data_IF_297479324130
#
_entry.id   IF_297479324130
#
_cell.length_a   1.000
_cell.length_b   1.000
_cell.length_c   1.000
_cell.angle_alpha   90.00
_cell.angle_beta   90.00
_cell.angle_gamma   90.00
#
_symmetry.space_group_name_H-M   'P 1'
#
loop_
_entity.id
_entity.type
_entity.pdbx_description
1 polymer ?
#
# COMPACT_ATOMS: atom_id res chain seq x y z
N UNK A 1 -20.89 11.83 24.63
CA UNK A 1 -20.73 11.01 24.31
C UNK A 1 -19.96 9.73 25.28
N UNK A 2 -20.16 8.28 24.96
CA UNK A 2 -19.94 7.99 25.92
C UNK A 2 -18.53 6.93 25.55
N UNK A 3 -17.67 7.01 26.32
CA UNK A 3 -16.32 6.58 26.14
C UNK A 3 -15.98 4.89 26.00
N UNK A 4 -15.94 4.44 24.61
CA UNK A 4 -15.99 2.90 24.80
C UNK A 4 -14.88 2.34 24.87
N UNK A 5 -14.74 1.14 24.95
CA UNK A 5 -13.42 0.45 26.00
C UNK A 5 -12.68 0.22 24.53
N UNK A 6 -11.67 -0.06 25.13
CA UNK A 6 -10.35 -0.02 23.76
C UNK A 6 -9.52 0.94 23.41
N UNK A 7 -8.79 0.47 22.23
CA UNK A 7 -7.91 1.27 21.64
C UNK A 7 -8.19 1.46 19.91
N UNK A 8 -7.80 2.73 19.10
CA UNK A 8 -7.63 2.39 17.80
C UNK A 8 -6.83 1.82 17.16
N UNK A 9 -7.55 1.07 16.27
CA UNK A 9 -7.07 -0.01 15.37
C UNK A 9 -5.27 -0.22 15.11
N UNK A 10 -5.11 1.23 14.69
CA UNK A 10 -3.70 1.58 13.80
C UNK A 10 -2.84 1.59 14.96
N UNK A 11 -3.24 1.23 16.77
CA UNK A 11 -2.17 1.67 17.78
C UNK A 11 -1.82 0.10 17.54
N UNK A 12 -3.28 -0.84 17.29
CA UNK A 12 -2.89 -1.73 17.64
C UNK A 12 -2.73 -3.32 16.33
N UNK A 13 -2.25 -2.44 15.18
CA UNK A 13 -2.79 -3.30 14.15
C UNK A 13 -1.43 -3.98 13.97
N UNK A 14 -0.39 -3.51 13.97
CA UNK A 14 1.04 -4.54 13.97
C UNK A 14 1.18 -5.51 14.91
N UNK A 15 0.38 -5.98 15.83
CA UNK A 15 0.41 -6.35 17.28
C UNK A 15 -0.06 -7.49 17.20
N UNK A 16 -1.57 -7.49 16.44
CA UNK A 16 -2.66 -8.86 16.28
C UNK A 16 -2.34 -9.25 14.93
N UNK A 17 -2.49 -11.19 15.29
CA UNK A 17 -2.31 -11.50 14.19
C UNK A 17 -3.40 -11.46 12.95
N UNK A 18 -2.77 -11.93 11.63
CA UNK A 18 -3.80 -12.13 10.37
C UNK A 18 -5.09 -12.48 10.61
N UNK A 19 -5.28 -13.46 11.26
CA UNK A 19 -6.34 -14.10 11.49
C UNK A 19 -7.23 -13.13 12.60
N UNK A 20 -6.73 -12.79 13.41
CA UNK A 20 -7.48 -11.54 14.43
C UNK A 20 -7.83 -10.73 13.42
N UNK A 21 -6.77 -10.08 12.56
CA UNK A 21 -7.24 -9.07 11.53
C UNK A 21 -8.92 -9.06 10.50
N UNK A 22 -8.71 -10.18 9.91
CA UNK A 22 -9.73 -11.33 8.87
C UNK A 22 -10.44 -10.94 9.69
N UNK A 23 -10.72 -11.57 11.22
CA UNK A 23 -11.97 -10.85 11.95
C UNK A 23 -12.36 -10.05 12.64
N UNK A 24 -11.36 -9.00 12.27
CA UNK A 24 -12.01 -7.54 12.49
C UNK A 24 -12.61 -7.04 11.08
N UNK A 25 -12.17 -7.26 10.28
CA UNK A 25 -12.54 -7.20 8.62
C UNK A 25 -13.70 -7.80 8.54
N UNK A 26 -14.17 -8.42 9.17
CA UNK A 26 -15.55 -9.59 9.05
C UNK A 26 -16.42 -8.77 10.12
N UNK A 27 -16.36 -8.09 11.00
CA UNK A 27 -16.74 -7.60 11.75
C UNK A 27 -17.98 -5.83 10.72
N UNK A 28 -16.22 -5.34 10.49
CA UNK A 28 -16.11 -4.15 9.80
C UNK A 28 -17.08 -4.42 8.24
N UNK A 29 -16.92 -5.19 7.51
CA UNK A 29 -17.53 -5.66 6.64
C UNK A 29 -19.26 -5.85 7.00
N UNK A 30 -19.80 -6.21 8.21
CA UNK A 30 -20.98 -6.54 8.35
C UNK A 30 -21.87 -4.95 9.14
N UNK A 31 -20.94 -4.28 9.41
CA UNK A 31 -21.29 -2.68 9.80
C UNK A 31 -21.35 -2.18 8.38
N UNK A 32 -20.56 -1.60 7.51
CA UNK A 32 -20.42 -1.79 6.33
C UNK A 32 -21.87 -1.58 5.33
N UNK A 33 -22.04 -3.11 5.32
CA UNK A 33 -23.37 -4.14 4.82
C UNK A 33 -24.73 -3.52 5.43
N UNK A 34 -24.39 -2.86 6.74
CA UNK A 34 -26.03 -2.51 7.64
C UNK A 34 -26.06 -1.22 6.89
N UNK A 35 -25.30 0.06 6.77
CA UNK A 35 -24.80 1.34 6.96
C UNK A 35 -25.50 1.66 4.66
N UNK A 36 -24.60 0.75 4.01
CA UNK A 36 -25.14 0.54 3.04
C UNK A 36 -26.46 0.30 2.52
N UNK A 37 -27.39 0.01 3.25
CA UNK A 37 -28.96 -0.48 3.56
C UNK A 37 -30.02 1.34 3.67
N UNK A 38 -28.92 2.21 4.44
CA UNK A 38 -29.56 3.26 4.57
C UNK A 38 -29.25 3.94 3.59
N UNK A 39 -30.26 4.22 2.98
CA UNK A 39 -30.31 5.10 1.37
C UNK A 39 -30.67 6.56 1.48
N UNK A 40 -30.73 7.81 0.47
CA UNK A 40 -30.87 8.69 0.42
C UNK A 40 -31.32 9.12 -1.41
N UNK A 41 -32.19 10.25 -1.38
CA UNK A 41 -32.09 11.04 -2.65
C UNK A 41 -31.42 12.37 -2.97
N UNK A 42 -30.50 12.34 -2.13
CA UNK A 42 -29.34 13.39 -1.86
C UNK A 42 -28.05 13.20 -1.14
N UNK A 43 -27.21 13.69 -1.91
CA UNK A 43 -25.53 13.46 -1.58
C UNK A 43 -25.25 14.97 -0.32
N UNK A 44 -24.63 14.38 0.59
CA UNK A 44 -24.21 15.66 1.52
C UNK A 44 -23.79 14.82 2.85
N UNK A 45 -23.97 15.86 4.14
CA UNK A 45 -23.50 15.46 5.74
C UNK A 45 -24.87 15.31 6.09
N UNK A 46 -24.31 14.12 7.13
CA UNK A 46 -25.91 13.37 7.06
C UNK A 46 -26.88 14.19 8.16
N UNK A 47 -26.61 15.34 8.57
CA UNK A 47 -27.41 16.46 8.69
C UNK A 47 -28.46 17.54 8.18
N UNK A 48 -28.34 17.22 6.81
CA UNK A 48 -28.88 17.60 5.77
C UNK A 48 -27.90 18.57 4.87
N UNK A 49 -26.82 18.86 5.60
CA UNK A 49 -25.97 20.42 5.10
C UNK A 49 -25.46 19.85 3.88
N UNK A 50 -25.14 20.75 2.59
CA UNK A 50 -24.49 20.39 1.74
C UNK A 50 -22.72 19.53 2.05
N UNK A 51 -22.43 18.36 1.43
CA UNK A 51 -21.21 18.65 1.38
C UNK A 51 -19.93 20.15 1.52
N UNK A 52 -19.14 19.28 2.40
CA UNK A 52 -17.67 20.17 3.02
C UNK A 52 -16.48 19.77 2.83
N UNK A 53 -16.04 20.41 2.11
CA UNK A 53 -14.58 19.32 2.08
C UNK A 53 -13.39 20.70 1.87
N UNK A 54 -12.44 20.75 3.47
CA UNK A 54 -11.85 21.56 3.54
C UNK A 54 -10.30 21.68 2.61
N UNK A 55 -10.44 20.80 1.68
CA UNK A 55 -9.97 21.27 0.32
C UNK A 55 -10.23 22.13 -0.72
N UNK A 56 -11.43 22.38 -0.87
CA UNK A 56 -12.01 22.90 -1.84
C UNK A 56 -12.53 24.15 -1.53
N UNK A 57 -11.88 25.26 -2.28
CA UNK A 57 -11.86 26.61 -1.96
C UNK A 57 -13.25 27.15 -1.87
N UNK A 58 -13.67 27.96 -1.26
CA UNK A 58 -14.82 28.39 -0.45
C UNK A 58 -16.08 28.85 -1.47
N UNK A 59 -15.42 29.08 -2.29
CA UNK A 59 -16.63 29.61 -3.92
C UNK A 59 -16.41 28.56 -4.99
N UNK A 60 -15.87 27.26 -4.76
CA UNK A 60 -16.73 25.50 -5.41
C UNK A 60 -17.28 24.81 -4.40
N UNK A 61 -17.51 25.47 -2.79
CA UNK A 61 -18.30 24.20 -1.82
C UNK A 61 -19.85 24.70 -2.41
N UNK A 62 -20.35 23.27 -2.89
CA UNK A 62 -21.41 23.67 -2.74
C UNK A 62 -22.95 24.26 -1.99
N UNK A 63 -23.82 25.06 -2.47
CA UNK A 63 -24.46 26.23 -1.74
C UNK A 63 -25.53 24.88 -0.88
N UNK A 64 -26.10 23.50 -1.43
CA UNK A 64 -26.79 22.92 -1.40
C UNK A 64 -26.57 21.11 -1.31
N UNK A 65 -26.99 20.52 -0.68
CA UNK A 65 -26.96 18.92 -1.08
C UNK A 65 -27.03 18.52 -2.89
N UNK A 66 -26.23 17.34 -3.23
CA UNK A 66 -26.57 16.88 -4.62
C UNK A 66 -27.48 16.43 -4.78
N UNK A 67 -28.29 16.71 -5.79
CA UNK A 67 -29.86 15.75 -5.70
C UNK A 67 -29.30 14.14 -6.99
N UNK A 68 -28.20 14.09 -7.28
CA UNK A 68 -27.31 12.69 -7.90
C UNK A 68 -26.06 12.47 -7.92
N UNK A 69 -25.61 11.49 -7.99
CA UNK A 69 -24.11 11.19 -8.25
C UNK A 69 -23.14 11.89 -9.34
N UNK A 70 -23.87 12.16 -10.39
CA UNK A 70 -23.30 12.82 -11.41
C UNK A 70 -23.21 14.57 -11.26
N UNK A 71 -23.96 15.31 -10.52
CA UNK A 71 -23.60 16.47 -9.99
C UNK A 71 -22.52 16.46 -9.17
N UNK A 72 -22.71 15.58 -8.09
CA UNK A 72 -21.82 15.18 -7.31
C UNK A 72 -20.11 15.04 -8.01
N UNK A 73 -20.16 13.92 -9.08
CA UNK A 73 -18.80 13.59 -10.39
C UNK A 73 -18.01 15.55 -10.40
N UNK A 74 -19.43 15.76 -11.17
CA UNK A 74 -19.29 17.45 -11.80
C UNK A 74 -18.53 18.14 -11.08
N UNK A 75 -18.82 18.35 -9.74
CA UNK A 75 -18.60 18.91 -8.96
C UNK A 75 -16.94 18.90 -8.69
N UNK A 76 -16.61 17.17 -8.28
CA UNK A 76 -15.37 16.93 -8.40
C UNK A 76 -14.31 17.39 -9.53
N UNK A 77 -14.67 17.41 -11.03
CA UNK A 77 -14.34 17.78 -12.28
C UNK A 77 -14.00 19.24 -11.74
N UNK A 78 -14.44 20.46 -11.26
CA UNK A 78 -14.33 21.49 -11.74
C UNK A 78 -13.08 21.88 -10.75
N UNK A 79 -13.33 21.23 -9.59
CA UNK A 79 -11.80 21.61 -8.33
C UNK A 79 -11.04 20.51 -9.23
N UNK A 80 -10.74 19.58 -9.54
CA UNK A 80 -9.73 18.81 -9.85
C UNK A 80 -9.36 19.88 -10.80
N UNK A 81 -10.06 20.58 -12.26
CA UNK A 81 -9.13 21.32 -13.04
C UNK A 81 -8.41 22.77 -12.64
N UNK A 82 -8.46 22.96 -11.24
CA UNK A 82 -7.40 24.16 -10.71
C UNK A 82 -5.90 23.34 -10.80
N UNK A 83 -5.90 22.51 -10.53
CA UNK A 83 -4.53 21.25 -10.33
C UNK A 83 -4.17 20.56 -11.70
N UNK A 84 -4.94 20.26 -12.33
CA UNK A 84 -5.11 19.02 -13.17
C UNK A 84 -5.52 19.15 -14.58
N UNK A 85 -4.49 18.38 -15.20
CA UNK A 85 -5.24 18.48 -16.82
C UNK A 85 -6.38 17.67 -17.10
N UNK A 86 -7.18 18.30 -18.19
CA UNK A 86 -8.06 17.54 -18.63
C UNK A 86 -8.09 16.09 -18.84
N UNK A 87 -7.11 15.39 -19.49
CA UNK A 87 -6.92 14.26 -19.52
C UNK A 87 -6.87 13.52 -18.45
N UNK A 88 -5.96 14.14 -17.55
CA UNK A 88 -5.83 13.36 -16.31
C UNK A 88 -7.35 13.35 -15.27
N UNK A 89 -8.09 14.40 -15.99
CA UNK A 89 -9.04 14.23 -15.16
C UNK A 89 -10.31 13.26 -15.16
N UNK A 90 -10.57 13.45 -16.63
CA UNK A 90 -11.29 12.37 -17.49
C UNK A 90 -10.55 10.89 -17.28
N UNK A 91 -9.43 10.78 -16.94
CA UNK A 91 -8.90 9.18 -16.97
C UNK A 91 -9.15 8.80 -14.75
N UNK A 92 -8.91 10.05 -14.37
CA UNK A 92 -10.01 9.70 -12.46
C UNK A 92 -11.51 9.36 -12.53
N UNK A 93 -11.92 9.77 -13.77
CA UNK A 93 -13.57 10.22 -13.49
C UNK A 93 -14.13 9.23 -14.46
N UNK A 94 -13.48 8.58 -15.26
CA UNK A 94 -14.04 8.12 -16.56
C UNK A 94 -14.48 6.78 -15.87
N UNK A 95 -13.76 6.14 -15.09
CA UNK A 95 -14.96 4.63 -14.48
C UNK A 95 -15.77 4.94 -13.02
N UNK A 96 -15.97 5.94 -12.54
CA UNK A 96 -17.04 6.28 -11.45
C UNK A 96 -18.33 6.01 -12.25
N UNK A 97 -19.10 5.18 -11.55
CA UNK A 97 -20.44 5.11 -11.80
C UNK A 97 -21.04 6.26 -11.34
N UNK A 98 -21.77 7.22 -12.50
CA UNK A 98 -22.59 8.30 -12.30
C UNK A 98 -24.31 7.90 -12.05
N UNK A 99 -24.72 6.78 -12.36
CA UNK A 99 -25.97 5.94 -11.75
C UNK A 99 -25.67 5.08 -10.57
N UNK A 100 -25.26 5.28 -9.73
CA UNK A 100 -24.65 4.81 -8.27
C UNK A 100 -26.12 5.19 -7.23
N UNK A 101 -26.70 4.22 -6.27
CA UNK A 101 -27.32 3.99 -4.99
C UNK A 101 -26.15 5.68 -4.55
N UNK A 102 -27.26 5.84 -3.58
CA UNK A 102 -26.53 6.90 -2.44
C UNK A 102 -26.59 6.19 -1.19
N UNK A 103 -25.75 6.39 -0.31
CA UNK A 103 -25.57 5.00 1.12
C UNK A 103 -25.09 6.04 1.91
N UNK A 104 -25.98 5.91 3.37
CA UNK A 104 -24.65 6.33 4.26
C UNK A 104 -23.50 5.49 4.35
N UNK A 105 -22.67 6.38 4.53
CA UNK A 105 -21.32 6.54 4.89
C UNK A 105 -20.70 7.59 5.72
N UNK A 106 -19.67 6.70 6.08
CA UNK A 106 -18.60 7.58 7.31
C UNK A 106 -17.55 8.23 6.69
N UNK A 107 -17.26 8.31 5.15
CA UNK A 107 -16.31 8.91 4.56
C UNK A 107 -14.94 9.97 5.49
N UNK A 108 -14.69 9.09 6.23
CA UNK A 108 -12.98 9.53 7.10
C UNK A 108 -12.99 7.90 7.31
N UNK A 109 -13.19 6.66 7.04
CA UNK A 109 -12.92 5.50 7.50
C UNK A 109 -11.44 5.07 7.91
N UNK A 110 -10.98 5.85 8.06
CA UNK A 110 -9.09 5.09 8.41
C UNK A 110 -9.27 4.37 9.92
N UNK A 111 -8.22 3.48 9.66
CA UNK A 111 -7.62 2.60 10.85
C UNK A 111 -7.94 3.37 12.34
N UNK A 112 -7.06 4.61 12.44
CA UNK A 112 -7.39 5.83 13.66
C UNK A 112 -8.98 5.90 14.39
N UNK A 113 -9.58 5.27 13.15
CA UNK A 113 -10.89 5.94 13.69
C UNK A 113 -12.15 4.70 13.56
N UNK A 114 -11.14 3.61 14.48
CA UNK A 114 -12.02 1.86 14.38
C UNK A 114 -11.15 2.00 15.98
N UNK A 115 -12.33 1.74 17.01
CA UNK A 115 -12.20 1.44 18.09
C UNK A 115 -12.26 -0.07 18.49
N UNK A 116 -11.17 -0.71 19.04
CA UNK A 116 -10.98 -2.44 18.96
C UNK A 116 -10.67 -2.92 20.71
N UNK A 117 -11.32 -3.25 20.87
CA UNK A 117 -10.66 -4.23 22.53
C UNK A 117 -10.64 -5.75 22.19
N UNK A 118 -9.23 -5.47 21.61
CA UNK A 118 -8.63 -6.74 21.47
C UNK A 118 -9.21 -7.13 19.59
N UNK A 119 -9.76 -8.17 19.47
CA UNK A 119 -10.27 -8.27 17.98
C UNK A 119 -11.85 -8.08 17.89
N UNK A 120 -12.45 -7.08 18.83
CA UNK A 120 -14.12 -6.96 18.75
C UNK A 120 -13.74 -5.28 18.24
N UNK A 121 -14.78 -5.13 17.62
CA UNK A 121 -15.12 -3.61 16.84
C UNK A 121 -16.19 -2.94 18.34
N UNK A 122 -15.29 -1.82 19.19
CA UNK A 122 -16.18 -1.61 20.22
C UNK A 122 -16.45 -0.60 19.67
N UNK A 123 -16.19 0.79 19.15
CA UNK A 123 -16.91 1.91 18.12
C UNK A 123 -16.43 2.19 16.80
N UNK A 124 -17.23 3.08 16.13
CA UNK A 124 -16.67 3.65 14.72
C UNK A 124 -16.71 5.14 15.40
N UNK A 125 -15.68 5.80 15.41
CA UNK A 125 -15.49 7.47 15.92
C UNK A 125 -15.12 8.13 14.98
N UNK A 126 -15.33 10.02 14.76
CA UNK A 126 -15.03 10.66 14.19
C UNK A 126 -16.08 10.82 12.45
N UNK A 127 -16.91 10.78 13.22
CA UNK A 127 -18.28 10.73 11.86
C UNK A 127 -18.54 12.11 11.23
N UNK A 128 -17.61 13.48 11.99
CA UNK A 128 -17.62 14.60 11.36
C UNK A 128 -18.05 15.01 9.94
N UNK A 129 -17.67 13.95 8.99
CA UNK A 129 -18.11 13.90 7.31
C UNK A 129 -18.51 12.84 7.03
N UNK A 130 -19.53 12.13 8.04
CA UNK A 130 -20.32 11.34 7.79
C UNK A 130 -21.25 11.41 7.23
N UNK A 131 -22.27 10.68 5.81
CA UNK A 131 -22.98 11.50 5.03
C UNK A 131 -23.65 10.51 4.17
N UNK A 132 -24.05 10.65 2.93
CA UNK A 132 -24.91 10.45 2.39
C UNK A 132 -24.00 10.86 0.92
N UNK A 133 -23.55 9.33 0.31
CA UNK A 133 -22.21 9.43 -0.58
C UNK A 133 -22.43 8.42 -1.88
N UNK A 134 -22.26 8.26 -2.76
CA UNK A 134 -22.21 7.03 -3.72
C UNK A 134 -21.76 5.68 -3.31
N UNK A 135 -22.26 4.80 -3.06
CA UNK A 135 -22.24 3.52 -2.61
C UNK A 135 -20.74 3.02 -2.57
N UNK A 136 -19.98 3.18 -3.53
CA UNK A 136 -18.60 3.10 -3.57
C UNK A 136 -17.51 4.00 -3.00
N UNK A 137 -17.88 4.84 -2.54
CA UNK A 137 -17.39 6.09 -1.48
C UNK A 137 -16.38 4.82 -0.39
N UNK A 138 -16.83 4.30 0.37
CA UNK A 138 -16.33 3.42 1.41
C UNK A 138 -15.54 1.89 0.97
N UNK A 139 -16.48 1.13 -0.50
CA UNK A 139 -15.98 0.24 -0.79
C UNK A 139 -15.17 0.60 -2.28
N UNK A 140 -14.79 1.27 -2.47
CA UNK A 140 -13.73 2.21 -3.44
C UNK A 140 -12.19 2.16 -2.87
N UNK A 141 -11.53 1.20 -3.31
CA UNK A 141 -10.18 1.77 -2.62
C UNK A 141 -9.64 2.98 -3.23
N UNK A 142 -8.65 3.61 -2.93
CA UNK A 142 -8.13 4.58 -3.37
C UNK A 142 -7.61 4.45 -4.66
N UNK A 143 -8.15 5.78 -5.40
CA UNK A 143 -8.27 5.73 -6.73
C UNK A 143 -7.20 5.84 -7.78
N UNK A 144 -6.83 4.12 -7.78
CA UNK A 144 -5.50 3.10 -8.27
C UNK A 144 -6.58 1.71 -8.45
N UNK A 145 -7.52 1.53 -7.79
CA UNK A 145 -8.51 -0.18 -8.05
C UNK A 145 -8.73 0.07 -9.39
N UNK A 146 -8.74 -0.25 -10.55
CA UNK A 146 -9.42 -0.45 -12.00
C UNK A 146 -10.11 -1.92 -11.38
N UNK A 147 -11.61 -1.76 -11.85
CA UNK A 147 -12.42 -3.20 -11.67
C UNK A 147 -11.62 -4.63 -11.63
N UNK A 148 -10.83 -4.78 -12.52
CA UNK A 148 -10.10 -6.03 -12.78
C UNK A 148 -9.51 -6.53 -11.62
N UNK A 149 -9.82 -6.27 -10.75
CA UNK A 149 -9.12 -7.14 -9.55
C UNK A 149 -9.92 -7.24 -8.53
N UNK A 150 -11.03 -7.99 -8.51
CA UNK A 150 -11.17 -9.00 -7.68
C UNK A 150 -10.36 -10.41 -8.27
N UNK A 151 -9.17 -9.86 -8.45
CA UNK A 151 -8.01 -10.95 -8.39
C UNK A 151 -7.68 -12.07 -7.36
N UNK A 152 -7.91 -13.74 -7.29
CA UNK A 152 -7.58 -14.95 -6.89
C UNK A 152 -6.96 -14.62 -5.49
N UNK A 153 -6.32 -13.44 -4.81
CA UNK A 153 -5.50 -13.03 -3.85
C UNK A 153 -4.28 -13.58 -4.28
N UNK A 154 -4.03 -13.88 -5.23
CA UNK A 154 -2.76 -14.67 -5.70
C UNK A 154 -1.85 -13.21 -6.45
N UNK A 155 -0.66 -12.93 -6.35
CA UNK A 155 0.04 -11.98 -7.06
C UNK A 155 1.20 -12.38 -7.80
N UNK A 156 1.33 -12.85 -8.87
CA UNK A 156 2.92 -12.81 -9.09
C UNK A 156 3.66 -11.94 -8.49
N UNK A 157 4.97 -12.70 -7.83
CA UNK A 157 5.84 -11.72 -7.32
C UNK A 157 7.49 -11.68 -7.78
N UNK A 158 8.07 -10.77 -7.82
CA UNK A 158 9.43 -10.87 -8.83
C UNK A 158 10.08 -10.25 -7.77
N UNK A 159 11.65 -10.83 -8.32
CA UNK A 159 12.76 -10.27 -7.83
C UNK A 159 13.36 -9.21 -8.94
N UNK A 160 13.93 -8.12 -8.55
CA UNK A 160 14.23 -7.23 -9.42
C UNK A 160 15.02 -6.71 -9.15
N UNK A 161 16.45 -6.74 -10.27
CA UNK A 161 17.61 -5.88 -10.16
C UNK A 161 17.78 -4.85 -11.44
N UNK A 162 18.54 -3.90 -10.69
CA UNK A 162 18.17 -2.36 -11.41
C UNK A 162 19.70 -2.81 -12.65
N UNK A 163 19.21 -2.03 -14.29
CA UNK A 163 19.86 -2.72 -14.87
C UNK A 163 21.50 -2.33 -15.09
N UNK A 164 22.22 -2.47 -16.08
CA UNK A 164 23.21 -2.33 -16.16
C UNK A 164 24.53 -1.12 -15.90
N UNK A 165 23.77 -0.36 -15.46
CA UNK A 165 24.48 1.36 -15.51
C UNK A 165 24.50 0.87 -13.45
N UNK A 166 25.22 0.35 -13.12
CA UNK A 166 25.71 0.54 -11.61
C UNK A 166 25.31 2.07 -10.63
N UNK A 167 24.56 1.73 -9.77
CA UNK A 167 24.05 2.88 -8.57
C UNK A 167 25.58 3.99 -9.05
N UNK A 168 25.20 5.22 -7.79
CA UNK A 168 26.81 6.12 -7.97
C UNK A 168 27.48 5.36 -7.29
N UNK A 169 27.49 3.94 -6.42
CA UNK A 169 28.93 3.29 -5.91
C UNK A 169 28.93 1.79 -6.48
N UNK A 170 28.86 1.63 -7.97
CA UNK A 170 29.28 0.85 -8.50
C UNK A 170 28.41 -0.73 -8.60
N UNK A 171 27.16 -1.17 -8.09
CA UNK A 171 26.21 -1.89 -7.38
C UNK A 171 25.05 -1.82 -8.15
N UNK A 172 24.66 -2.78 -8.29
CA UNK A 172 22.98 -3.06 -8.89
C UNK A 172 22.19 -3.21 -7.75
N UNK A 173 21.48 -2.06 -7.73
CA UNK A 173 20.05 -2.12 -6.46
C UNK A 173 18.74 -3.36 -6.59
N UNK A 174 18.73 -4.27 -5.49
CA UNK A 174 18.02 -4.84 -5.71
C UNK A 174 16.84 -4.47 -4.45
N UNK A 175 15.42 -5.20 -5.28
CA UNK A 175 14.18 -5.64 -4.18
C UNK A 175 13.39 -6.77 -4.59
N UNK A 176 12.28 -7.03 -4.18
CA UNK A 176 11.27 -7.78 -4.06
C UNK A 176 10.13 -6.68 -4.15
N UNK A 177 9.34 -7.43 -5.72
CA UNK A 177 7.93 -6.36 -6.41
C UNK A 177 6.65 -6.99 -6.31
N UNK A 178 5.70 -6.70 -6.26
CA UNK A 178 4.55 -7.45 -6.69
C UNK A 178 3.31 -6.16 -7.02
N UNK A 179 2.81 -6.48 -8.03
CA UNK A 179 2.09 -5.73 -8.48
C UNK A 179 0.46 -5.27 -7.45
N UNK A 180 0.03 -4.13 -7.41
CA UNK A 180 -0.98 -3.97 -6.33
C UNK A 180 -2.35 -3.43 -7.68
N UNK A 181 -2.07 -3.07 -8.72
CA UNK A 181 -2.76 -2.78 -9.82
C UNK A 181 -2.07 -1.87 -11.12
N UNK A 182 -2.82 -1.36 -11.73
CA UNK A 182 -1.91 -0.36 -12.75
C UNK A 182 -3.58 1.00 -13.17
N UNK A 183 -2.15 1.99 -13.47
CA UNK A 183 -3.40 2.95 -13.50
C UNK A 183 -3.00 3.32 -15.26
N UNK A 184 -4.08 3.06 -15.85
CA UNK A 184 -4.54 3.84 -17.04
C UNK A 184 -3.89 5.27 -17.22
N UNK A 185 -3.17 5.49 -17.98
CA UNK A 185 -2.87 6.74 -18.64
C UNK A 185 -2.24 6.72 -20.09
N UNK A 186 -2.78 7.87 -20.50
CA UNK A 186 -2.08 8.44 -21.77
C UNK A 186 -0.50 7.62 -22.50
N UNK A 187 -0.94 6.25 -22.99
CA UNK A 187 0.26 5.87 -23.59
C UNK A 187 1.28 5.19 -22.38
N UNK A 188 0.85 5.38 -20.92
CA UNK A 188 2.16 5.29 -19.78
C UNK A 188 1.53 4.30 -19.45
N UNK A 189 1.92 2.78 -19.10
CA UNK A 189 1.50 2.18 -18.11
C UNK A 189 1.66 1.95 -16.80
N UNK A 190 1.19 2.28 -16.03
CA UNK A 190 1.92 2.55 -14.43
C UNK A 190 1.44 1.32 -13.70
N UNK A 191 2.20 0.92 -12.64
CA UNK A 191 1.87 0.45 -12.03
C UNK A 191 1.36 0.74 -10.44
N UNK A 192 0.69 0.65 -9.84
CA UNK A 192 1.21 0.91 -8.10
C UNK A 192 1.80 -0.93 -7.22
N UNK A 193 2.68 -0.55 -7.04
CA UNK A 193 3.59 -2.00 -6.72
C UNK A 193 4.02 -1.82 -5.32
N UNK A 194 3.82 -2.66 -4.63
CA UNK A 194 4.71 -2.99 -3.19
C UNK A 194 5.62 -3.22 -3.69
N UNK A 195 6.76 -2.99 -2.81
CA UNK A 195 8.13 -2.93 -2.92
C UNK A 195 8.33 -4.04 -1.89
N UNK A 196 9.32 -4.57 -1.81
CA UNK A 196 10.46 -5.43 -0.03
C UNK A 196 11.72 -4.65 -1.03
N UNK A 197 12.55 -3.77 0.14
CA UNK A 197 14.04 -3.89 -0.06
C UNK A 197 14.39 -3.32 1.52
N UNK A 198 15.68 -3.66 1.34
CA UNK A 198 16.72 -2.46 2.48
C UNK A 198 16.66 -1.43 1.94
N UNK A 199 16.50 -0.13 2.46
CA UNK A 199 16.51 1.40 1.53
C UNK A 199 18.19 1.75 2.31
N UNK A 200 18.69 3.22 1.42
CA UNK A 200 19.80 3.54 1.62
C UNK A 200 20.82 3.24 0.83
N UNK A 201 22.31 3.56 1.69
CA UNK A 201 23.71 3.17 0.81
C UNK A 201 24.35 3.06 2.01
N UNK A 202 26.11 2.73 1.40
CA UNK A 202 26.67 1.99 2.58
C UNK A 202 26.75 3.26 3.47
N UNK A 203 26.82 2.84 4.68
CA UNK A 203 26.79 3.35 6.28
C UNK A 203 25.30 4.01 6.59
N UNK A 204 24.40 4.03 5.16
CA UNK A 204 23.01 4.56 6.06
C UNK A 204 22.27 3.25 5.71
N UNK A 205 21.44 2.35 6.10
CA UNK A 205 20.26 1.31 5.71
C UNK A 205 19.59 1.67 6.48
N UNK A 206 18.21 1.29 6.07
CA UNK A 206 17.12 1.59 6.91
C UNK A 206 15.98 0.55 6.01
N UNK A 207 15.01 -0.17 6.86
CA UNK A 207 14.43 -0.80 6.79
C UNK A 207 13.32 -0.77 6.62
N UNK A 208 12.11 -0.37 5.84
CA UNK A 208 10.87 0.68 5.82
C UNK A 208 9.65 -0.38 5.41
N UNK A 209 10.16 -1.35 4.82
CA UNK A 209 8.95 -2.66 3.74
C UNK A 209 8.31 -2.86 4.68
N UNK A 210 7.35 -3.39 3.86
CA UNK A 210 6.76 -2.82 2.73
C UNK A 210 6.39 -2.10 2.20
N UNK A 211 6.85 -1.08 1.24
CA UNK A 211 6.72 0.54 0.69
C UNK A 211 5.76 0.00 -0.82
N UNK A 212 4.56 1.00 -0.90
CA UNK A 212 3.91 1.29 -1.98
C UNK A 212 4.42 2.88 -3.05
N UNK A 213 4.16 2.15 -4.06
CA UNK A 213 5.40 3.13 -5.48
C UNK A 213 5.13 3.03 -6.74
N UNK A 214 4.75 4.20 -7.07
CA UNK A 214 4.15 4.18 -8.53
C UNK A 214 4.84 3.97 -9.64
N UNK A 215 5.19 3.09 -10.21
CA UNK A 215 6.59 2.74 -11.21
C UNK A 215 5.67 3.03 -12.49
N UNK A 216 6.50 3.18 -13.57
CA UNK A 216 6.17 3.28 -15.10
C UNK A 216 6.76 1.27 -15.29
N UNK A 217 5.74 0.85 -15.92
CA UNK A 217 5.82 -0.43 -16.58
C UNK A 217 6.89 -0.64 -17.48
N UNK A 218 7.05 0.46 -18.18
CA UNK A 218 8.02 -0.10 -19.31
C UNK A 218 9.74 0.47 -19.07
N UNK A 219 9.77 1.23 -18.13
CA UNK A 219 10.96 1.21 -17.42
C UNK A 219 11.37 0.25 -16.64
N UNK A 220 10.07 -0.55 -15.63
CA UNK A 220 10.51 -1.75 -15.34
C UNK A 220 10.76 -2.95 -15.93
N UNK A 221 10.82 -3.00 -17.77
CA UNK A 221 10.58 -3.99 -18.48
C UNK A 221 12.03 -3.81 -19.62
N UNK A 222 12.51 -2.47 -19.75
CA UNK A 222 13.49 -2.36 -20.36
C UNK A 222 14.96 -1.77 -19.28
N UNK A 223 15.16 -0.95 -18.42
CA UNK A 223 15.94 -0.45 -17.39
C UNK A 223 16.10 -1.35 -15.87
N UNK A 224 15.31 -2.34 -15.94
CA UNK A 224 15.70 -3.82 -14.72
C UNK A 224 15.64 -5.05 -15.51
N UNK A 225 16.14 -6.07 -14.83
CA UNK A 225 16.50 -7.26 -14.99
C UNK A 225 15.35 -7.84 -13.71
N UNK A 226 14.73 -8.43 -14.23
CA UNK A 226 12.97 -9.33 -13.44
C UNK A 226 12.95 -10.70 -13.30
N UNK A 227 13.02 -11.70 -12.41
CA UNK A 227 12.83 -13.06 -12.73
C UNK A 227 11.38 -12.96 -11.60
N UNK A 228 10.46 -13.81 -12.18
CA UNK A 228 9.07 -14.18 -11.59
C UNK A 228 9.46 -15.22 -10.74
N UNK A 229 8.94 -15.15 -9.51
CA UNK A 229 9.56 -15.93 -8.85
C UNK A 229 8.27 -17.34 -8.04
N UNK A 230 7.04 -16.53 -8.75
CA UNK A 230 5.59 -16.96 -8.59
C UNK A 230 5.13 -16.66 -8.23
N UNK A 231 3.78 -17.25 -8.04
CA UNK A 231 2.12 -16.94 -7.99
C UNK A 231 2.09 -16.83 -6.64
N UNK A 232 2.16 -16.27 -5.39
CA UNK A 232 2.26 -16.27 -4.21
C UNK A 232 0.70 -15.75 -3.80
N UNK A 233 0.30 -16.58 -2.54
CA UNK A 233 -1.35 -16.35 -1.78
C UNK A 233 -0.83 -14.98 -1.06
N UNK A 234 -1.94 -14.59 -0.15
CA UNK A 234 -1.93 -13.38 0.55
C UNK A 234 -0.98 -13.95 1.60
N UNK A 235 -1.20 -14.96 2.22
CA UNK A 235 -0.40 -15.74 3.24
C UNK A 235 0.90 -16.18 2.68
N UNK A 236 1.31 -16.98 1.54
CA UNK A 236 2.69 -16.99 1.14
C UNK A 236 3.54 -15.13 1.36
N UNK A 237 2.80 -14.11 0.74
CA UNK A 237 3.05 -12.73 0.79
C UNK A 237 3.45 -12.51 2.08
N UNK A 238 2.58 -12.44 3.29
CA UNK A 238 2.82 -12.31 4.60
C UNK A 238 4.00 -13.03 5.02
N UNK A 239 4.24 -14.47 4.84
CA UNK A 239 5.12 -14.74 5.21
C UNK A 239 6.44 -14.35 4.72
N UNK A 240 6.93 -14.25 3.56
CA UNK A 240 7.44 -13.48 3.21
C UNK A 240 8.15 -12.21 3.95
N UNK A 241 7.06 -11.35 4.03
CA UNK A 241 7.46 -10.25 4.99
C UNK A 241 7.91 -10.06 6.52
N UNK A 242 7.35 -11.84 6.74
CA UNK A 242 7.66 -11.93 8.17
C UNK A 242 9.20 -12.26 8.18
N UNK A 243 9.67 -12.94 7.05
CA UNK A 243 11.15 -13.52 6.85
C UNK A 243 11.64 -12.22 6.51
N UNK A 244 11.66 -10.99 5.83
CA UNK A 244 12.48 -9.89 5.11
C UNK A 244 12.65 -9.13 6.41
N UNK A 245 11.40 -8.72 7.50
CA UNK A 245 12.12 -8.16 8.49
C UNK A 245 12.22 -8.82 9.46
N UNK A 246 13.19 -10.16 10.06
CA UNK A 246 13.98 -11.21 10.56
C UNK A 246 15.37 -10.91 9.99
N UNK A 247 15.12 -10.84 9.01
CA UNK A 247 16.93 -10.27 8.53
C UNK A 247 17.97 -9.40 9.39
N UNK A 248 18.77 -9.60 9.74
CA UNK A 248 20.00 -8.31 10.53
C UNK A 248 20.38 -7.91 9.51
N UNK A 249 20.41 -6.65 9.68
CA UNK A 249 21.12 -5.85 8.81
C UNK A 249 22.40 -4.80 9.98
N UNK A 250 23.40 -4.08 9.90
CA UNK A 250 23.85 -3.32 10.50
C UNK A 250 23.55 -1.75 9.10
N UNK A 251 22.93 -0.84 10.28
CA UNK A 251 22.37 0.51 9.68
C UNK A 251 23.89 0.88 8.48
N UNK A 252 25.00 1.18 9.70
CA UNK A 252 26.07 1.81 9.74
C UNK A 252 27.47 0.76 8.59
N UNK A 253 26.70 -0.24 8.24
CA UNK A 253 27.69 -0.87 7.45
C UNK A 253 27.71 -0.67 5.89
N UNK A 254 29.20 -0.75 5.62
CA UNK A 254 30.01 -0.28 4.26
C UNK A 254 29.95 -1.11 3.41
N UNK A 255 30.05 -2.09 3.69
CA UNK A 255 30.86 -3.71 3.08
C UNK A 255 29.52 -5.09 2.81
N UNK A 256 28.46 -4.84 3.99
CA UNK A 256 27.12 -5.70 3.81
C UNK A 256 26.02 -5.07 3.75
N UNK A 257 25.58 -4.94 2.43
CA UNK A 257 24.43 -4.03 1.63
C UNK A 257 23.22 -4.78 1.20
N UNK A 258 22.10 -3.88 0.26
CA UNK A 258 21.13 -4.64 -0.35
C UNK A 258 21.30 -5.93 -0.90
N UNK A 259 22.28 -6.30 -1.54
CA UNK A 259 22.21 -7.81 -2.03
C UNK A 259 22.75 -8.95 -1.15
N UNK A 260 23.17 -8.46 0.09
CA UNK A 260 23.78 -8.88 1.14
C UNK A 260 22.49 -9.52 2.14
N UNK A 261 21.71 -8.24 2.05
CA UNK A 261 20.22 -8.38 2.88
C UNK A 261 19.05 -9.37 1.66
N UNK A 262 19.35 -9.08 0.38
CA UNK A 262 18.34 -9.95 -0.25
C UNK A 262 18.81 -11.27 -0.58
N UNK A 263 19.90 -11.86 -0.64
CA UNK A 263 20.48 -12.87 -0.30
C UNK A 263 19.95 -13.88 1.11
N UNK A 264 20.11 -13.43 2.20
CA UNK A 264 19.70 -13.94 2.83
C UNK A 264 18.46 -13.92 3.16
N UNK A 265 17.67 -13.38 2.52
CA UNK A 265 15.83 -13.44 2.54
C UNK A 265 15.55 -14.61 2.03
N UNK A 266 16.60 -14.51 0.21
CA UNK A 266 16.00 -15.78 -0.89
C UNK A 266 16.03 -17.19 -0.13
N UNK A 267 17.47 -17.04 0.80
CA UNK A 267 17.82 -18.62 1.18
C UNK A 267 16.92 -18.72 2.05
N UNK A 268 16.69 -17.89 2.90
CA UNK A 268 15.49 -18.25 3.93
C UNK A 268 14.14 -18.49 3.43
N UNK A 269 13.52 -17.80 2.80
CA UNK A 269 12.47 -18.08 1.45
C UNK A 269 12.65 -19.73 1.05
N UNK A 270 13.59 -19.56 0.64
CA UNK A 270 13.90 -21.52 -0.13
C UNK A 270 13.98 -22.28 1.01
N UNK A 271 14.34 -22.16 2.29
CA UNK A 271 14.46 -22.92 3.56
C UNK A 271 13.06 -23.50 3.68
N UNK A 272 11.81 -22.37 3.15
CA UNK A 272 10.92 -22.83 3.67
C UNK A 272 9.41 -23.15 2.38
N UNK A 273 10.62 -23.15 1.39
CA UNK A 273 9.66 -23.84 0.05
C UNK A 273 8.71 -22.50 -0.50
N UNK A 274 9.03 -21.09 0.10
CA UNK A 274 8.63 -20.10 -1.00
C UNK A 274 9.24 -20.13 -2.07
N UNK A 275 10.57 -20.27 -2.33
CA UNK A 275 11.37 -19.66 -3.69
C UNK A 275 12.27 -21.79 -4.20
N UNK A 276 12.05 -21.83 -5.12
CA UNK A 276 12.60 -22.82 -6.05
C UNK A 276 14.35 -22.72 -5.95
N UNK A 277 15.36 -23.55 -5.98
CA UNK A 277 16.15 -23.58 -5.34
C UNK A 277 17.23 -23.64 -6.68
N UNK A 278 16.66 -23.96 -8.38
CA UNK A 278 17.15 -23.81 -9.53
C UNK A 278 16.96 -22.09 -9.74
N UNK A 279 15.69 -21.54 -9.44
CA UNK A 279 15.65 -20.27 -9.81
C UNK A 279 16.22 -19.57 -8.64
N UNK A 280 16.66 -19.48 -7.16
CA UNK A 280 17.71 -19.18 -6.41
C UNK A 280 18.84 -18.82 -7.39
N UNK A 281 19.50 -20.20 -7.63
CA UNK A 281 21.00 -20.17 -8.22
C UNK A 281 20.85 -19.51 -9.16
N UNK A 282 19.96 -19.61 -10.40
CA UNK A 282 19.67 -18.61 -11.44
C UNK A 282 20.13 -17.23 -10.83
N UNK A 283 18.88 -16.62 -9.96
CA UNK A 283 19.23 -14.71 -9.58
C UNK A 283 20.47 -14.96 -9.29
N UNK A 284 20.65 -15.62 -8.25
CA UNK A 284 22.09 -15.24 -7.29
C UNK A 284 23.21 -15.29 -8.51
N UNK A 285 23.54 -15.74 -9.53
CA UNK A 285 24.37 -15.83 -10.55
C UNK A 285 24.03 -14.91 -11.40
N UNK A 286 22.75 -14.63 -11.78
CA UNK A 286 22.79 -13.46 -12.83
C UNK A 286 23.39 -12.24 -11.93
N UNK A 287 22.67 -11.76 -10.65
CA UNK A 287 23.20 -10.75 -10.09
C UNK A 287 24.61 -10.67 -9.06
N UNK A 288 25.26 -11.84 -8.99
CA UNK A 288 26.47 -12.05 -8.35
C UNK A 288 25.88 -11.57 -6.86
N UNK A 289 24.94 -12.03 -6.20
CA UNK A 289 24.45 -11.39 -4.95
C UNK A 289 25.76 -11.89 -3.83
N UNK A 290 25.91 -11.05 -3.02
CA UNK A 290 26.80 -11.58 -1.84
C UNK A 290 26.34 -11.99 -0.43
N UNK A 291 27.40 -13.18 -0.10
CA UNK A 291 27.68 -13.43 0.94
C UNK A 291 28.06 -12.62 1.92
N UNK A 292 27.57 -12.77 3.18
CA UNK A 292 27.71 -11.82 4.28
C UNK A 292 29.44 -11.99 4.97
N UNK A 293 30.12 -10.61 4.96
CA UNK A 293 31.40 -10.49 4.96
C UNK A 293 31.72 -10.18 6.34
N UNK A 294 32.63 -11.17 7.15
CA UNK A 294 32.39 -11.02 8.60
C UNK A 294 33.59 -10.07 9.24
N UNK A 295 34.39 -9.33 8.25
CA UNK A 295 34.81 -7.91 8.77
C UNK A 295 34.43 -6.81 9.39
N UNK A 296 33.11 -7.51 9.66
CA UNK A 296 32.53 -5.85 10.80
C UNK A 296 32.57 -6.22 12.32
N UNK A 297 33.41 -7.02 12.25
CA UNK A 297 33.45 -6.78 14.16
C UNK A 297 34.66 -7.28 14.75
N UNK A 298 35.20 -5.70 13.90
CA UNK A 298 36.61 -4.92 14.98
C UNK A 298 35.84 -4.13 15.78
N UNK A 299 35.27 -4.48 16.71
CA UNK A 299 35.27 -3.21 17.85
C UNK A 299 36.38 -2.76 18.74
N UNK A 300 36.15 -1.60 17.86
CA UNK A 300 37.68 -0.54 18.15
C UNK A 300 37.68 -0.74 19.71
N UNK A 301 38.29 -1.58 20.81
CA UNK A 301 38.78 -1.56 22.04
C UNK A 301 39.84 -0.32 21.69
N UNK A 302 39.73 1.14 22.33
CA UNK A 302 40.13 2.12 22.93
C UNK A 302 40.66 1.60 24.37
N UNK A 303 41.79 0.88 24.14
CA UNK A 303 42.86 1.22 25.48
C UNK A 303 43.23 2.47 25.55
N UNK A 304 43.22 3.00 26.47
CA UNK A 304 43.43 4.38 27.46
C UNK A 304 44.40 3.74 28.33
N UNK A 305 45.71 3.48 27.99
CA UNK A 305 47.11 3.12 28.35
C UNK A 305 47.25 4.74 29.06
N UNK A 306 47.29 5.16 30.19
CA UNK A 306 48.58 5.75 31.27
C UNK A 306 49.09 7.18 30.59
#
# INVERSE_FOLDING_TARGET
>A
MEERPGQSLDNVIDSISHAQLDHVADQLSDMLNRMSKITSSWLGIADGSPYRNMFFPYYLQPERPFKNVEDFINAFCQIFRIHLTEPYIESILADLPRDAPITFTHADLLPKNIIVDGTMITGIIDWGTGGFYPFYREHSPPPTSTPETLSTGVKKVYVQAQGWALDSFGERHVLIDWSNGQLANDGLKTSVTQVVQLTGGPGSYHYFAPVCKIRNIQSLESDNTRWCIGDFSRAQRDRLLQLAAKINFLKTSIVNDCQVWLRELLEAMKDEGLLDEGLFEQIDKAVHLKGVSRSSEVVIVWHSGL
#
